data_IF_613229850189
#
_entry.id   IF_613229850189
#
_cell.length_a   1.000
_cell.length_b   1.000
_cell.length_c   1.000
_cell.angle_alpha   90.00
_cell.angle_beta   90.00
_cell.angle_gamma   90.00
#
_symmetry.space_group_name_H-M   'P 1'
#
loop_
_entity.id
_entity.type
_entity.pdbx_description
1 polymer ?
#
# COMPACT_ATOMS: atom_id res chain seq x y z
N UNK A 1 36.93 2.96 11.45
CA UNK A 1 37.45 1.77 11.69
C UNK A 1 35.95 0.62 11.83
N UNK A 2 35.89 -0.53 11.77
CA UNK A 2 34.68 -0.64 12.30
C UNK A 2 34.56 -0.89 13.22
N UNK A 3 32.90 -0.77 14.37
CA UNK A 3 32.51 -1.39 15.53
C UNK A 3 33.31 -2.69 16.08
N UNK A 4 33.12 -3.57 15.24
CA UNK A 4 33.77 -5.04 15.27
C UNK A 4 35.33 -5.20 15.38
N UNK A 5 35.90 -4.26 14.59
CA UNK A 5 37.29 -4.02 14.61
C UNK A 5 37.65 -3.64 16.24
N UNK A 6 36.95 -2.65 16.53
CA UNK A 6 36.74 -2.13 17.86
C UNK A 6 36.81 -3.16 19.10
N UNK A 7 36.11 -3.74 18.69
CA UNK A 7 35.37 -4.67 19.92
C UNK A 7 35.48 -5.96 20.26
N UNK A 8 36.51 -6.40 18.64
CA UNK A 8 37.18 -7.59 18.59
C UNK A 8 38.00 -9.01 19.85
N UNK A 9 38.18 -7.80 20.47
CA UNK A 9 39.39 -8.29 21.50
C UNK A 9 38.45 -8.55 22.89
N UNK A 10 37.40 -8.19 22.55
CA UNK A 10 36.41 -8.55 23.84
C UNK A 10 35.81 -10.17 23.45
N UNK A 11 35.93 -10.70 22.17
CA UNK A 11 35.36 -11.75 21.85
C UNK A 11 36.30 -12.94 21.52
N UNK A 12 36.34 -13.35 21.77
CA UNK A 12 37.14 -15.09 21.77
C UNK A 12 36.50 -15.37 19.88
N UNK A 13 37.53 -15.82 19.13
CA UNK A 13 37.69 -16.12 18.16
C UNK A 13 36.56 -17.33 17.62
N UNK A 14 36.00 -18.41 18.58
CA UNK A 14 34.93 -18.74 18.46
C UNK A 14 33.30 -18.54 18.51
N UNK A 15 33.43 -17.55 19.62
CA UNK A 15 32.06 -16.26 19.06
C UNK A 15 31.76 -15.80 18.15
N UNK A 16 33.16 -14.98 17.86
CA UNK A 16 33.13 -14.10 16.44
C UNK A 16 32.44 -15.37 15.68
N UNK A 17 32.96 -16.20 15.20
CA UNK A 17 32.37 -17.25 14.15
C UNK A 17 31.04 -17.57 14.51
N UNK A 18 30.75 -17.92 15.57
CA UNK A 18 29.24 -18.27 15.38
C UNK A 18 28.35 -17.03 15.65
N UNK A 19 28.53 -15.79 16.05
CA UNK A 19 28.23 -14.69 15.72
C UNK A 19 28.27 -14.24 13.82
N UNK A 20 28.98 -14.37 13.61
CA UNK A 20 28.82 -14.27 11.52
C UNK A 20 27.95 -15.59 11.35
N UNK A 21 27.89 -16.69 11.67
CA UNK A 21 26.86 -17.72 10.88
C UNK A 21 25.54 -17.42 11.22
N UNK A 22 24.58 -16.18 12.77
CA UNK A 22 23.72 -16.28 12.70
C UNK A 22 23.37 -14.94 11.88
N UNK A 23 24.64 -14.14 11.60
CA UNK A 23 23.76 -12.84 10.56
C UNK A 23 23.39 -13.67 9.24
N UNK A 24 24.17 -13.96 8.47
CA UNK A 24 24.62 -15.01 7.47
C UNK A 24 23.45 -15.72 7.35
N UNK A 25 23.14 -16.54 8.15
CA UNK A 25 21.57 -17.40 7.94
C UNK A 25 20.22 -16.40 8.58
N UNK A 26 20.78 -15.53 8.27
CA UNK A 26 19.37 -14.70 8.56
C UNK A 26 18.39 -14.79 9.65
N UNK A 27 19.36 -14.97 11.00
CA UNK A 27 18.66 -14.81 11.98
C UNK A 27 18.71 -14.04 13.29
N UNK A 28 19.07 -12.72 12.70
CA UNK A 28 19.11 -11.21 13.55
C UNK A 28 18.30 -10.42 12.69
N UNK A 29 17.51 -9.83 14.13
CA UNK A 29 16.45 -8.68 13.19
C UNK A 29 17.05 -7.30 14.35
N UNK A 30 17.11 -6.62 13.82
CA UNK A 30 17.06 -4.75 14.45
C UNK A 30 15.63 -4.47 14.56
N UNK A 31 15.24 -4.56 16.13
CA UNK A 31 13.53 -4.29 16.08
C UNK A 31 13.58 -3.07 16.06
N UNK A 32 14.31 -1.96 16.53
CA UNK A 32 14.68 -0.31 17.13
C UNK A 32 15.41 -0.16 17.27
N UNK A 33 16.30 0.63 16.54
CA UNK A 33 17.39 1.66 16.35
C UNK A 33 16.81 3.25 16.43
N UNK A 34 17.38 3.51 17.74
CA UNK A 34 17.57 4.90 18.41
C UNK A 34 19.14 5.63 18.35
N UNK A 35 19.26 7.35 18.52
CA UNK A 35 20.99 7.09 17.97
C UNK A 35 21.60 6.92 19.35
N UNK A 36 20.67 6.76 20.48
CA UNK A 36 21.40 6.34 21.55
C UNK A 36 21.58 4.45 22.07
N UNK A 37 20.86 3.50 21.42
CA UNK A 37 20.45 2.41 21.38
C UNK A 37 19.84 2.11 20.55
N UNK A 38 20.48 0.75 20.28
CA UNK A 38 20.46 -0.40 18.91
C UNK A 38 19.36 -1.80 20.12
N UNK A 39 18.23 -2.07 19.99
CA UNK A 39 17.58 -3.19 20.53
C UNK A 39 17.15 -4.20 19.08
N UNK A 40 17.77 -5.67 19.65
CA UNK A 40 18.12 -6.60 18.08
C UNK A 40 17.54 -7.86 18.79
N UNK A 41 17.19 -8.79 18.21
CA UNK A 41 16.51 -10.20 18.54
C UNK A 41 17.43 -11.31 17.82
N UNK A 42 17.84 -12.23 17.96
CA UNK A 42 18.69 -13.10 17.74
C UNK A 42 18.06 -14.63 17.85
N UNK A 43 17.53 -15.28 17.03
CA UNK A 43 16.76 -16.25 16.72
C UNK A 43 17.91 -17.48 16.93
N UNK A 44 17.98 -18.33 18.14
CA UNK A 44 18.81 -19.60 18.10
C UNK A 44 18.43 -20.84 17.49
N UNK A 45 16.62 -20.91 17.55
CA UNK A 45 16.20 -21.71 17.15
C UNK A 45 15.09 -21.85 16.59
N UNK A 46 14.02 -22.37 16.35
CA UNK A 46 12.59 -22.18 15.89
C UNK A 46 11.77 -21.24 17.37
N UNK A 47 12.11 -21.95 18.09
CA UNK A 47 11.19 -21.20 19.67
C UNK A 47 12.29 -20.52 20.63
N UNK A 48 13.45 -20.28 20.39
CA UNK A 48 14.16 -19.52 21.00
C UNK A 48 15.09 -18.15 20.54
N UNK A 49 14.39 -16.80 21.12
CA UNK A 49 14.77 -15.91 20.47
C UNK A 49 15.97 -15.53 21.74
N UNK A 50 16.86 -14.97 21.20
CA UNK A 50 17.29 -13.43 22.77
C UNK A 50 17.28 -11.98 22.16
N UNK A 51 16.79 -11.17 22.77
CA UNK A 51 16.94 -10.36 22.59
C UNK A 51 18.62 -9.78 23.14
N UNK A 52 18.80 -8.34 21.99
CA UNK A 52 20.10 -7.70 22.46
C UNK A 52 19.80 -6.50 22.89
N UNK A 53 20.91 -5.55 23.33
CA UNK A 53 20.87 -4.43 23.51
C UNK A 53 21.85 -3.57 23.39
N UNK A 54 22.50 -2.55 22.28
CA UNK A 54 23.74 -1.93 22.22
C UNK A 54 23.35 -0.56 23.02
N UNK A 55 24.10 -0.16 23.94
CA UNK A 55 23.30 0.73 24.26
C UNK A 55 24.87 1.87 24.46
N UNK A 56 24.75 3.30 23.90
CA UNK A 56 25.88 4.34 23.47
C UNK A 56 26.00 5.01 24.63
N UNK A 57 26.31 5.35 25.60
CA UNK A 57 27.35 6.80 26.41
C UNK A 57 28.37 7.54 25.70
N UNK A 58 28.76 7.91 26.53
CA UNK A 58 29.33 9.30 26.49
C UNK A 58 30.83 8.57 25.36
N UNK A 59 31.45 7.75 26.24
CA UNK A 59 33.14 7.49 25.83
C UNK A 59 33.00 5.83 26.04
N UNK A 60 31.52 4.95 25.87
CA UNK A 60 31.51 3.69 25.52
C UNK A 60 30.02 2.88 25.55
N UNK A 61 30.51 1.76 24.22
CA UNK A 61 29.13 0.86 24.58
C UNK A 61 28.83 0.02 25.53
N UNK A 62 27.49 0.14 25.99
CA UNK A 62 26.79 -1.11 26.98
C UNK A 62 26.05 -2.19 25.92
N UNK A 63 26.96 -3.23 26.65
CA UNK A 63 26.33 -4.24 25.84
C UNK A 63 25.51 -4.90 26.69
N UNK A 64 24.10 -5.85 26.09
CA UNK A 64 23.52 -6.87 27.47
C UNK A 64 23.01 -7.02 26.33
N UNK A 65 22.29 -8.71 26.70
CA UNK A 65 21.57 -9.83 26.08
C UNK A 65 20.80 -10.87 27.02
N UNK A 66 19.82 -11.23 26.50
CA UNK A 66 19.10 -12.11 27.73
C UNK A 66 19.41 -13.71 27.89
N UNK A 67 20.59 -13.69 27.19
CA UNK A 67 21.30 -15.31 26.76
C UNK A 67 22.01 -15.24 28.40
N UNK A 68 22.38 -16.79 28.82
CA UNK A 68 23.25 -17.19 29.87
C UNK A 68 24.67 -16.02 30.06
N UNK A 69 24.72 -16.11 29.29
CA UNK A 69 26.60 -15.38 28.82
C UNK A 69 25.91 -13.29 28.69
N UNK A 70 25.12 -13.12 28.43
CA UNK A 70 24.52 -11.86 28.50
C UNK A 70 24.34 -11.46 29.63
N UNK A 71 24.32 -11.60 30.85
CA UNK A 71 23.90 -10.93 32.08
C UNK A 71 25.18 -10.85 32.87
N UNK A 72 26.39 -11.23 32.63
CA UNK A 72 27.30 -10.88 33.04
C UNK A 72 28.22 -9.32 33.26
N UNK A 73 29.68 -9.13 34.20
CA UNK A 73 29.92 -7.85 34.03
C UNK A 73 30.05 -7.20 32.97
N UNK A 74 30.99 -8.42 32.07
CA UNK A 74 31.30 -7.68 30.93
C UNK A 74 31.00 -9.07 29.66
N UNK A 75 29.48 -8.63 29.38
CA UNK A 75 29.12 -9.51 28.49
C UNK A 75 29.81 -9.61 27.06
N UNK A 76 29.74 -11.16 26.46
CA UNK A 76 31.01 -11.19 25.11
C UNK A 76 29.76 -12.50 24.65
N UNK A 77 29.01 -12.74 24.03
CA UNK A 77 28.41 -13.90 23.43
C UNK A 77 28.03 -13.58 21.92
N UNK A 78 27.64 -14.95 21.36
CA UNK A 78 27.60 -15.05 19.88
C UNK A 78 26.22 -13.62 19.62
N UNK A 79 25.52 -14.03 20.59
CA UNK A 79 23.99 -13.16 19.99
C UNK A 79 24.75 -11.64 19.96
N UNK A 80 25.01 -10.83 21.05
CA UNK A 80 25.69 -9.69 20.68
C UNK A 80 26.96 -9.63 19.98
N UNK A 81 27.25 -9.98 19.38
CA UNK A 81 28.53 -10.42 18.29
C UNK A 81 27.54 -10.18 17.07
N UNK A 82 26.41 -10.98 16.82
CA UNK A 82 25.74 -10.90 15.71
C UNK A 82 25.18 -9.96 15.52
N UNK A 83 24.81 -9.21 16.39
CA UNK A 83 24.21 -7.65 16.26
C UNK A 83 24.95 -6.37 16.68
N UNK A 84 26.37 -6.27 16.73
CA UNK A 84 27.51 -5.74 16.23
C UNK A 84 27.25 -5.30 14.52
N UNK A 85 27.52 -6.92 14.43
CA UNK A 85 27.87 -7.45 13.05
C UNK A 85 26.67 -6.74 12.05
N UNK A 86 25.32 -6.98 12.93
CA UNK A 86 24.26 -6.65 12.23
C UNK A 86 23.92 -4.72 11.83
N UNK A 87 24.28 -4.09 12.84
CA UNK A 87 24.53 -2.25 12.58
C UNK A 87 25.47 -1.88 11.82
N UNK A 88 26.59 -3.09 11.71
CA UNK A 88 27.91 -2.58 10.66
C UNK A 88 26.99 -2.78 8.74
N UNK A 89 26.54 -4.15 8.91
CA UNK A 89 25.91 -4.45 7.77
C UNK A 89 25.46 -3.34 7.08
N UNK A 90 24.28 -3.32 8.26
CA UNK A 90 23.13 -1.95 7.86
C UNK A 90 23.63 -0.64 7.42
N UNK A 91 24.58 -0.23 7.63
CA UNK A 91 25.57 1.15 8.10
C UNK A 91 25.03 1.93 8.98
N UNK A 92 24.55 1.50 9.92
CA UNK A 92 23.44 2.15 11.16
C UNK A 92 24.59 3.03 12.07
N UNK A 93 25.87 3.11 11.72
CA UNK A 93 26.51 4.58 12.33
C UNK A 93 26.70 6.00 11.86
N UNK A 94 26.48 7.03 12.46
CA UNK A 94 26.37 8.17 11.90
C UNK A 94 27.97 8.84 11.44
N UNK A 95 28.83 8.26 11.63
CA UNK A 95 30.16 8.37 11.74
C UNK A 95 31.04 6.85 11.71
N UNK A 96 32.56 7.49 11.89
CA UNK A 96 33.64 6.92 12.32
C UNK A 96 34.13 6.37 13.75
N UNK A 97 34.07 5.08 14.25
CA UNK A 97 34.25 4.52 15.35
C UNK A 97 35.50 4.54 15.93
N UNK A 98 36.04 4.97 17.01
CA UNK A 98 37.19 5.38 17.53
C UNK A 98 37.07 4.54 18.96
N UNK A 99 38.38 4.04 19.66
CA UNK A 99 38.94 3.49 20.78
C UNK A 99 38.22 4.69 22.08
N UNK A 100 36.96 4.21 22.73
CA UNK A 100 36.58 5.00 23.49
C UNK A 100 35.66 6.79 22.70
N UNK A 101 35.60 6.43 21.74
CA UNK A 101 34.16 6.44 21.00
C UNK A 101 33.30 6.16 20.14
N UNK A 102 32.12 6.32 20.19
CA UNK A 102 31.34 5.22 18.97
C UNK A 102 30.25 6.67 18.77
N UNK A 103 30.24 6.64 17.95
CA UNK A 103 29.26 7.93 16.92
C UNK A 103 27.82 7.53 17.53
N UNK A 104 26.41 8.30 17.71
CA UNK A 104 25.59 7.88 17.05
C UNK A 104 24.89 7.03 16.32
N UNK A 105 24.21 6.07 16.52
CA UNK A 105 23.14 5.27 15.61
C UNK A 105 21.92 5.81 14.72
N UNK A 106 22.29 5.20 13.72
CA UNK A 106 20.88 6.16 12.33
C UNK A 106 19.69 5.43 12.48
N UNK A 107 18.56 5.85 13.30
CA UNK A 107 17.71 5.83 13.36
C UNK A 107 16.99 5.17 12.08
N UNK A 108 16.31 3.95 11.81
CA UNK A 108 15.62 3.50 10.72
C UNK A 108 14.42 4.69 10.88
N UNK A 109 14.08 5.47 9.72
CA UNK A 109 13.03 5.87 9.83
C UNK A 109 11.59 4.85 10.03
N UNK A 110 11.09 4.87 11.41
CA UNK A 110 9.57 4.30 10.96
C UNK A 110 9.15 4.31 9.92
N UNK A 111 8.88 3.46 8.69
CA UNK A 111 8.35 3.20 8.03
C UNK A 111 6.83 3.69 7.75
N UNK A 112 6.77 4.93 7.35
CA UNK A 112 5.86 5.71 8.14
C UNK A 112 4.39 4.76 7.98
N UNK A 113 4.02 4.61 9.51
CA UNK A 113 3.14 3.84 9.98
C UNK A 113 2.58 5.06 9.24
N UNK A 114 1.31 4.42 8.97
CA UNK A 114 0.28 5.70 7.95
C UNK A 114 -0.34 6.46 9.39
N UNK A 115 -0.16 7.84 9.41
CA UNK A 115 -0.64 8.46 10.30
C UNK A 115 -2.06 8.69 10.35
N UNK A 116 -2.81 8.13 10.89
CA UNK A 116 -4.52 8.00 10.98
C UNK A 116 -4.77 10.01 11.14
N UNK A 117 -4.05 10.32 11.33
CA UNK A 117 -3.90 11.59 11.63
C UNK A 117 -4.14 12.64 10.34
N UNK A 118 -4.11 11.94 9.14
CA UNK A 118 -4.27 12.39 7.54
C UNK A 118 -5.41 12.04 7.71
N UNK A 119 -6.40 11.04 7.85
CA UNK A 119 -7.46 10.73 7.18
C UNK A 119 -9.06 11.80 8.63
N UNK A 120 -8.21 12.49 9.36
CA UNK A 120 -9.49 13.01 10.21
C UNK A 120 -9.65 14.46 9.77
N UNK A 121 -8.58 15.37 9.13
CA UNK A 121 -9.05 16.59 8.52
C UNK A 121 -10.47 17.22 7.48
N UNK A 122 -11.07 16.10 7.62
CA UNK A 122 -12.22 16.87 6.41
C UNK A 122 -13.54 16.33 7.11
N UNK A 123 -13.57 16.13 7.81
CA UNK A 123 -15.31 15.56 8.72
C UNK A 123 -15.43 15.88 10.41
N UNK A 124 -14.96 17.25 10.68
CA UNK A 124 -15.94 18.01 11.87
C UNK A 124 -16.90 19.11 11.23
N UNK A 125 -17.50 19.12 10.25
CA UNK A 125 -18.24 20.46 10.03
C UNK A 125 -19.62 20.25 11.36
N UNK A 126 -20.00 20.75 12.75
CA UNK A 126 -20.70 21.54 13.45
C UNK A 126 -20.98 19.86 14.61
N UNK A 127 -20.55 20.70 15.70
CA UNK A 127 -20.95 20.39 16.87
C UNK A 127 -20.97 21.42 17.60
N UNK A 128 -21.54 22.18 18.31
CA UNK A 128 -21.16 23.72 19.50
C UNK A 128 -22.53 22.58 20.20
N UNK A 129 -21.32 22.45 21.82
CA UNK A 129 -22.51 22.70 22.85
C UNK A 129 -21.51 22.82 23.78
N UNK A 130 -21.64 24.74 24.13
CA UNK A 130 -21.61 25.45 25.24
C UNK A 130 -21.36 24.86 26.64
N UNK A 131 -19.96 24.83 27.34
CA UNK A 131 -20.02 24.84 29.25
C UNK A 131 -19.80 23.89 29.64
N UNK A 132 -18.30 23.79 30.28
CA UNK A 132 -17.99 23.65 32.02
C UNK A 132 -16.98 22.51 31.82
N UNK A 133 -15.90 22.42 32.81
CA UNK A 133 -14.82 21.72 33.08
C UNK A 133 -13.70 21.75 33.16
N UNK A 134 -13.16 22.30 34.19
CA UNK A 134 -12.24 22.21 34.66
C UNK A 134 -11.12 20.52 34.81
N UNK A 135 -9.88 20.20 34.15
CA UNK A 135 -8.97 19.13 34.46
C UNK A 135 -8.08 19.39 33.66
N UNK A 136 -6.79 20.04 34.66
CA UNK A 136 -5.37 19.50 34.20
C UNK A 136 -5.26 18.91 33.28
N UNK A 137 -4.04 19.74 32.29
CA UNK A 137 -3.09 19.23 31.58
C UNK A 137 -2.05 20.01 31.82
N UNK A 138 -1.03 18.65 32.38
CA UNK A 138 0.68 19.05 32.44
C UNK A 138 1.01 19.72 31.76
N UNK A 139 2.14 20.58 31.66
CA UNK A 139 3.24 21.51 30.91
C UNK A 139 3.95 20.47 30.62
N UNK A 140 4.04 19.81 29.57
CA UNK A 140 5.35 18.98 28.86
C UNK A 140 6.11 20.22 28.33
N UNK A 141 6.93 20.43 29.22
CA UNK A 141 8.27 21.54 29.07
C UNK A 141 8.71 20.96 27.38
N UNK A 142 8.60 21.72 26.17
CA UNK A 142 9.03 21.40 24.85
C UNK A 142 10.55 22.12 25.00
N UNK A 143 11.11 21.30 25.64
CA UNK A 143 12.77 21.63 24.88
C UNK A 143 13.17 21.12 23.20
N UNK A 144 12.92 22.76 22.65
CA UNK A 144 13.15 22.53 21.31
C UNK A 144 15.04 22.54 21.35
N UNK A 145 15.37 21.43 21.06
CA UNK A 145 16.65 21.03 20.75
C UNK A 145 16.65 20.25 19.34
N UNK A 146 17.13 21.42 18.07
CA UNK A 146 16.74 20.75 17.02
C UNK A 146 18.40 20.07 16.64
N UNK A 147 18.05 18.80 16.95
CA UNK A 147 18.35 17.45 16.33
C UNK A 147 18.06 17.19 14.62
N UNK A 148 18.33 18.39 13.81
CA UNK A 148 18.62 18.04 12.26
C UNK A 148 18.88 16.30 12.31
N UNK A 149 17.87 15.94 12.09
CA UNK A 149 17.61 14.27 11.58
C UNK A 149 18.49 14.59 10.15
N UNK A 150 19.91 14.05 9.81
CA UNK A 150 20.28 14.00 8.96
C UNK A 150 19.84 12.79 8.40
N UNK A 151 18.75 12.53 7.24
CA UNK A 151 18.23 11.44 6.32
C UNK A 151 18.94 11.20 5.55
N UNK A 152 20.07 9.89 5.61
CA UNK A 152 20.86 9.33 4.77
C UNK A 152 19.76 8.16 4.47
N UNK A 153 20.10 8.21 3.36
CA UNK A 153 18.95 6.97 2.56
C UNK A 153 19.77 5.37 2.82
N UNK A 154 18.89 4.56 3.42
CA UNK A 154 19.69 3.07 3.27
C UNK A 154 20.24 2.22 2.77
N UNK A 155 21.40 2.05 3.09
CA UNK A 155 22.36 0.80 1.93
C UNK A 155 21.36 -0.18 1.50
N UNK A 156 20.18 -0.53 0.72
CA UNK A 156 19.15 -1.64 0.31
C UNK A 156 20.13 -2.30 0.32
N UNK A 157 19.84 -3.80 1.14
CA UNK A 157 20.36 -5.17 0.11
C UNK A 157 20.36 -5.33 -1.40
N UNK A 158 20.99 -6.35 -1.85
CA UNK A 158 20.94 -6.44 -3.59
C UNK A 158 19.45 -7.36 -4.22
N UNK A 159 18.51 -7.64 -3.02
CA UNK A 159 17.36 -7.94 -3.27
C UNK A 159 16.55 -7.16 -3.17
N UNK A 160 16.51 -6.04 -2.07
CA UNK A 160 16.02 -4.55 -1.77
C UNK A 160 15.87 -4.21 -2.94
N UNK A 161 17.10 -3.78 -3.68
CA UNK A 161 17.52 -2.67 -4.50
C UNK A 161 16.51 -3.43 -5.88
N UNK A 162 17.03 -4.76 -6.10
CA UNK A 162 16.04 -5.60 -7.14
C UNK A 162 14.64 -5.02 -6.67
N UNK A 163 13.98 -5.45 -5.67
CA UNK A 163 12.90 -5.00 -5.44
C UNK A 163 11.77 -3.46 -5.86
N UNK A 164 13.08 -2.46 -5.37
CA UNK A 164 12.93 -0.96 -5.61
C UNK A 164 12.91 -0.37 -7.29
N UNK A 165 13.96 -1.64 -8.19
CA UNK A 165 14.12 -1.36 -9.33
C UNK A 165 12.88 -1.71 -10.38
N UNK A 166 12.30 -3.37 -9.47
CA UNK A 166 10.98 -3.58 -10.19
C UNK A 166 9.84 -2.48 -9.83
N UNK A 167 9.50 -2.00 -8.33
CA UNK A 167 8.59 -0.90 -8.35
C UNK A 167 9.16 0.23 -9.24
N UNK A 168 9.92 0.85 -9.20
CA UNK A 168 10.47 1.82 -10.30
C UNK A 168 9.83 1.97 -11.71
N UNK A 169 10.10 0.21 -12.29
CA UNK A 169 9.65 -0.15 -13.23
C UNK A 169 8.13 -0.33 -13.39
N UNK A 170 7.69 -0.19 -12.51
CA UNK A 170 6.15 -0.38 -12.20
C UNK A 170 5.76 1.07 -12.32
N UNK A 171 5.98 2.10 -11.94
CA UNK A 171 5.68 3.57 -11.38
C UNK A 171 6.01 3.94 -12.65
N UNK A 172 6.80 3.78 -13.36
CA UNK A 172 7.35 4.61 -14.30
C UNK A 172 6.46 3.78 -15.23
N UNK A 173 6.00 2.73 -15.84
CA UNK A 173 5.03 2.59 -16.55
C UNK A 173 3.74 2.72 -16.24
N UNK A 174 3.58 3.19 -15.38
CA UNK A 174 1.87 4.31 -15.13
C UNK A 174 2.00 5.84 -14.90
N UNK A 175 3.46 6.13 -14.68
CA UNK A 175 3.42 7.79 -14.92
C UNK A 175 3.78 8.39 -15.92
N UNK A 176 4.17 7.97 -17.33
CA UNK A 176 4.58 8.35 -18.19
C UNK A 176 3.35 8.89 -19.56
N UNK A 177 2.02 9.47 -18.71
CA UNK A 177 1.53 10.42 -19.74
C UNK A 177 0.85 11.77 -18.95
N UNK A 178 1.80 13.06 -19.20
CA UNK A 178 0.73 13.92 -18.74
C UNK A 178 -0.57 13.97 -19.06
N UNK A 179 -1.21 13.96 -17.56
CA UNK A 179 -2.74 14.34 -17.24
C UNK A 179 -3.25 15.57 -18.04
N UNK A 180 -2.90 15.42 -18.76
CA UNK A 180 -3.69 16.73 -19.74
C UNK A 180 -5.00 16.88 -19.44
N UNK A 181 -5.44 17.90 -18.71
CA UNK A 181 -7.18 17.72 -17.93
C UNK A 181 -7.71 17.91 -18.77
N UNK A 182 -8.30 17.05 -19.90
CA UNK A 182 -9.35 16.69 -20.82
C UNK A 182 -10.14 16.37 -20.07
N UNK A 183 -11.56 17.04 -19.54
CA UNK A 183 -12.66 16.47 -19.26
C UNK A 183 -13.27 15.53 -20.07
N UNK A 184 -12.77 14.15 -19.45
CA UNK A 184 -13.30 12.63 -19.65
C UNK A 184 -14.59 12.16 -19.16
N UNK A 185 -15.68 11.61 -19.88
CA UNK A 185 -16.98 11.53 -19.59
C UNK A 185 -17.19 9.91 -19.59
N UNK A 186 -17.32 9.06 -19.23
CA UNK A 186 -17.24 7.62 -19.02
C UNK A 186 -19.20 7.78 -19.34
N UNK A 187 -19.64 6.62 -20.13
CA UNK A 187 -20.91 5.91 -20.07
C UNK A 187 -21.14 4.68 -20.20
N UNK A 188 -22.19 4.17 -19.65
CA UNK A 188 -22.39 2.66 -19.37
C UNK A 188 -23.62 2.44 -20.07
N UNK A 189 -23.08 1.39 -20.94
CA UNK A 189 -24.40 1.14 -22.16
C UNK A 189 -24.90 -0.39 -22.10
N UNK A 190 -26.14 -0.08 -21.73
CA UNK A 190 -26.57 -1.88 -22.18
C UNK A 190 -26.93 -2.45 -23.32
N UNK A 191 -25.88 -3.52 -23.35
CA UNK A 191 -26.41 -4.34 -24.82
C UNK A 191 -27.66 -5.60 -24.49
N UNK A 192 -28.69 -5.13 -24.58
CA UNK A 192 -29.87 -5.89 -24.73
C UNK A 192 -29.57 -7.48 -25.32
N UNK A 193 -28.82 -7.07 -26.91
CA UNK A 193 -28.71 -8.73 -28.22
C UNK A 193 -27.81 -9.32 -27.18
N UNK A 194 -26.52 -8.91 -26.56
CA UNK A 194 -25.91 -9.45 -26.04
C UNK A 194 -25.91 -10.06 -24.48
N UNK A 195 -26.84 -9.01 -23.95
CA UNK A 195 -27.67 -9.38 -22.55
C UNK A 195 -28.24 -11.03 -23.20
N UNK A 196 -28.91 -10.90 -23.73
CA UNK A 196 -30.11 -12.13 -24.43
C UNK A 196 -29.35 -13.66 -24.78
N UNK A 197 -28.20 -13.41 -25.67
CA UNK A 197 -27.04 -14.34 -26.25
C UNK A 197 -26.40 -15.10 -24.52
N UNK A 198 -26.17 -14.15 -23.84
CA UNK A 198 -25.05 -14.75 -22.53
C UNK A 198 -26.15 -15.12 -21.32
N UNK A 199 -27.46 -14.74 -21.51
CA UNK A 199 -28.05 -15.02 -20.32
C UNK A 199 -27.60 -14.69 -19.09
N UNK A 200 -27.03 -13.24 -19.42
CA UNK A 200 -26.85 -12.62 -17.87
C UNK A 200 -26.85 -10.69 -18.56
N UNK A 201 -26.68 -10.18 -17.68
CA UNK A 201 -26.42 -8.66 -18.36
C UNK A 201 -24.79 -8.06 -19.15
N UNK A 202 -25.04 -7.59 -19.89
CA UNK A 202 -24.16 -7.42 -20.70
C UNK A 202 -23.80 -5.57 -20.73
N UNK A 203 -22.99 -5.10 -20.37
CA UNK A 203 -22.66 -3.79 -20.04
C UNK A 203 -21.57 -3.09 -21.04
N UNK A 204 -21.47 -2.43 -21.68
CA UNK A 204 -20.14 -1.79 -22.52
C UNK A 204 -19.87 -0.52 -21.71
N UNK A 205 -18.52 -0.21 -21.93
CA UNK A 205 -18.49 1.12 -20.78
C UNK A 205 -17.60 1.78 -22.58
N UNK A 206 -17.88 2.95 -22.53
CA UNK A 206 -17.84 4.15 -23.50
C UNK A 206 -16.92 5.53 -23.04
N UNK A 207 -16.53 5.81 -23.58
CA UNK A 207 -15.51 7.19 -23.19
C UNK A 207 -16.34 8.61 -24.44
N UNK A 208 -16.50 9.75 -23.74
CA UNK A 208 -15.85 10.68 -24.86
C UNK A 208 -14.57 11.54 -23.64
N UNK A 209 -14.62 12.50 -25.09
CA UNK A 209 -13.33 13.54 -24.39
C UNK A 209 -13.76 14.80 -24.72
N UNK A 210 -13.37 15.90 -24.19
CA UNK A 210 -13.37 17.27 -24.77
C UNK A 210 -12.39 17.74 -25.31
N UNK A 211 -12.71 18.56 -26.19
CA UNK A 211 -11.61 19.21 -27.05
C UNK A 211 -11.24 20.29 -26.72
N UNK A 212 -10.13 20.77 -27.42
CA UNK A 212 -9.31 22.02 -26.88
C UNK A 212 -10.48 23.48 -27.22
N UNK A 213 -11.98 23.17 -28.49
CA UNK A 213 -12.75 24.28 -28.46
C UNK A 213 -14.00 23.93 -27.70
N UNK A 214 -13.49 23.05 -26.73
CA UNK A 214 -14.67 22.96 -25.76
C UNK A 214 -16.03 21.95 -26.15
N UNK A 215 -15.85 21.89 -27.14
CA UNK A 215 -16.84 20.83 -27.47
C UNK A 215 -16.80 19.00 -27.38
N UNK A 216 -18.22 18.49 -27.24
CA UNK A 216 -17.55 16.87 -27.18
C UNK A 216 -17.59 15.85 -28.20
N UNK A 217 -16.25 15.53 -28.39
CA UNK A 217 -15.92 14.47 -29.06
C UNK A 217 -16.99 13.02 -29.42
N UNK A 218 -16.87 12.70 -30.28
CA UNK A 218 -17.47 11.11 -30.52
C UNK A 218 -17.39 10.20 -28.93
N UNK A 219 -18.53 9.19 -28.82
CA UNK A 219 -18.37 8.43 -27.71
C UNK A 219 -17.56 7.24 -28.55
N UNK A 220 -16.36 6.46 -27.93
CA UNK A 220 -15.09 5.54 -28.35
C UNK A 220 -15.68 4.56 -27.15
N UNK A 221 -15.65 3.17 -27.15
CA UNK A 221 -15.49 1.71 -26.61
C UNK A 221 -14.04 2.74 -25.60
N UNK A 222 -14.34 2.43 -24.13
CA UNK A 222 -13.18 2.75 -22.97
C UNK A 222 -12.77 1.39 -22.54
N UNK A 223 -12.00 1.30 -23.49
CA UNK A 223 -10.46 -0.24 -22.78
C UNK A 223 -9.77 0.54 -21.49
N UNK A 224 -10.46 -0.19 -20.47
CA UNK A 224 -10.00 -0.30 -19.63
C UNK A 224 -8.88 -1.22 -19.23
N UNK A 225 -7.36 -0.74 -18.61
CA UNK A 225 -6.44 -1.64 -18.40
C UNK A 225 -6.42 -1.66 -16.21
N UNK A 226 -6.74 -3.05 -15.87
CA UNK A 226 -6.76 -3.26 -14.42
C UNK A 226 -5.69 -2.30 -13.45
N UNK A 227 -4.61 -2.19 -13.52
CA UNK A 227 -3.45 -1.37 -13.05
C UNK A 227 -3.42 0.41 -13.79
N UNK A 228 -5.07 1.02 -14.86
CA UNK A 228 -4.87 2.54 -14.69
C UNK A 228 -6.14 2.88 -14.60
N UNK A 229 -6.97 1.98 -13.72
CA UNK A 229 -7.73 3.26 -12.94
C UNK A 229 -7.98 4.79 -12.53
N UNK A 230 -6.23 5.05 -11.68
CA UNK A 230 -6.41 6.22 -11.44
C UNK A 230 -5.95 7.28 -12.60
N UNK A 231 -6.05 6.81 -13.62
CA UNK A 231 -6.18 7.49 -15.18
C UNK A 231 -7.50 8.59 -14.95
N UNK A 232 -8.47 7.85 -14.25
CA UNK A 232 -9.87 8.01 -14.38
C UNK A 232 -10.30 8.84 -12.94
N UNK A 233 -10.49 10.18 -13.92
CA UNK A 233 -10.38 11.26 -12.89
C UNK A 233 -11.84 11.64 -11.82
N UNK A 234 -13.39 11.24 -12.51
CA UNK A 234 -13.73 10.91 -11.78
C UNK A 234 -14.26 9.76 -10.77
N UNK A 235 -14.21 10.06 -9.77
CA UNK A 235 -14.39 9.31 -8.76
C UNK A 235 -15.67 8.10 -8.50
N UNK A 236 -16.46 7.89 -8.99
CA UNK A 236 -17.52 7.61 -9.02
C UNK A 236 -17.74 6.50 -10.25
N UNK A 237 -16.64 7.22 -11.45
CA UNK A 237 -16.54 6.01 -12.43
C UNK A 237 -15.66 5.02 -12.25
N UNK A 238 -14.60 5.69 -11.78
CA UNK A 238 -13.28 4.83 -11.01
C UNK A 238 -13.88 3.70 -10.12
N UNK A 239 -15.33 3.88 -9.05
CA UNK A 239 -15.64 2.84 -7.99
C UNK A 239 -16.38 1.96 -9.17
N UNK A 240 -17.29 2.51 -10.31
CA UNK A 240 -18.44 1.84 -10.88
C UNK A 240 -17.10 0.65 -11.85
N UNK A 241 -15.57 1.15 -12.48
CA UNK A 241 -15.07 0.38 -12.89
C UNK A 241 -14.36 -0.89 -12.75
N UNK A 242 -14.26 -0.42 -11.15
CA UNK A 242 -13.28 -1.30 -10.69
C UNK A 242 -14.10 -2.59 -10.04
N UNK A 243 -15.93 -2.11 -9.88
CA UNK A 243 -16.32 -3.52 -9.54
C UNK A 243 -16.42 -4.46 -10.80
N UNK A 244 -16.59 -3.74 -11.90
CA UNK A 244 -16.85 -3.87 -13.43
C UNK A 244 -15.38 -4.91 -13.90
N UNK A 245 -14.58 -4.59 -13.28
CA UNK A 245 -13.51 -5.21 -13.47
C UNK A 245 -13.09 -6.06 -12.94
N UNK A 246 -13.18 -6.22 -11.32
CA UNK A 246 -13.30 -7.42 -10.37
C UNK A 246 -14.29 -8.26 -10.18
N UNK A 247 -16.08 -7.73 -10.50
CA UNK A 247 -16.61 -8.86 -10.26
C UNK A 247 -17.35 -9.44 -11.99
N UNK A 248 -16.79 -8.91 -13.02
CA UNK A 248 -17.12 -10.10 -14.32
C UNK A 248 -15.60 -10.30 -14.44
N UNK A 249 -15.60 -11.84 -13.86
CA UNK A 249 -14.60 -12.85 -14.17
C UNK A 249 -14.61 -13.12 -15.74
N UNK A 250 -13.90 -12.69 -17.08
CA UNK A 250 -13.68 -13.36 -18.19
C UNK A 250 -12.77 -14.71 -17.83
N UNK A 251 -13.71 -15.56 -17.61
CA UNK A 251 -13.05 -16.48 -17.59
C UNK A 251 -13.50 -17.35 -18.77
N UNK A 252 -12.65 -16.78 -20.44
CA UNK A 252 -12.75 -17.31 -21.63
C UNK A 252 -11.91 -18.59 -21.28
N UNK A 253 -12.71 -19.81 -21.18
CA UNK A 253 -12.30 -21.17 -20.88
C UNK A 253 -11.47 -21.93 -22.11
N UNK A 254 -10.25 -22.01 -21.61
CA UNK A 254 -9.63 -22.89 -22.92
C UNK A 254 -7.98 -21.85 -22.65
N UNK A 255 -7.15 -22.31 -22.27
CA UNK A 255 -5.60 -22.00 -22.27
C UNK A 255 -5.10 -20.52 -21.13
N UNK A 256 -4.40 -20.99 -20.64
CA UNK A 256 -3.72 -20.22 -19.14
C UNK A 256 -3.53 -18.59 -19.78
N UNK A 257 -4.83 -18.01 -19.36
CA UNK A 257 -4.92 -16.40 -19.81
C UNK A 257 -3.71 -15.59 -19.49
N UNK A 258 -2.67 -15.07 -20.21
CA UNK A 258 -1.12 -14.41 -20.63
C UNK A 258 -2.29 -12.97 -19.71
N UNK A 259 -1.43 -12.69 -18.73
CA UNK A 259 -1.94 -10.78 -17.77
C UNK A 259 -2.13 -10.36 -18.77
N UNK A 260 -1.26 -10.52 -20.04
CA UNK A 260 -1.32 -9.19 -21.48
C UNK A 260 -2.83 -9.24 -22.14
N UNK A 261 -3.71 -10.55 -21.83
CA UNK A 261 -5.32 -10.23 -22.40
C UNK A 261 -5.60 -9.96 -21.60
N UNK A 262 -5.63 -9.39 -20.76
CA UNK A 262 -6.62 -8.40 -19.72
C UNK A 262 -6.75 -6.99 -20.07
N UNK A 263 -5.58 -7.01 -21.21
CA UNK A 263 -5.34 -5.29 -21.47
C UNK A 263 -6.68 -4.36 -21.95
N UNK A 264 -7.74 -5.03 -22.36
CA UNK A 264 -8.63 -3.90 -23.33
C UNK A 264 -10.24 -4.40 -22.85
N UNK A 265 -10.39 -5.09 -21.40
CA UNK A 265 -11.54 -4.90 -21.60
C UNK A 265 -12.32 -3.72 -21.67
N UNK A 266 -13.75 -3.53 -22.72
CA UNK A 266 -14.65 -2.63 -22.35
C UNK A 266 -15.96 -2.67 -22.14
N UNK A 267 -16.36 -4.45 -22.32
CA UNK A 267 -17.37 -5.46 -22.41
C UNK A 267 -17.20 -5.95 -20.86
N UNK A 268 -18.64 -6.42 -20.48
CA UNK A 268 -18.46 -6.52 -18.91
C UNK A 268 -19.94 -7.49 -18.79
N UNK A 269 -19.99 -8.96 -18.63
CA UNK A 269 -21.01 -9.87 -17.91
C UNK A 269 -21.12 -9.63 -16.13
N UNK A 270 -22.03 -9.34 -16.40
CA UNK A 270 -22.96 -8.80 -14.86
C UNK A 270 -23.39 -9.51 -14.21
N UNK A 271 -22.98 -10.49 -13.02
CA UNK A 271 -23.85 -11.20 -12.30
C UNK A 271 -25.06 -10.35 -11.41
N UNK A 272 -26.19 -11.05 -11.57
CA UNK A 272 -27.51 -10.64 -11.06
C UNK A 272 -27.15 -10.06 -9.72
N UNK A 273 -26.09 -10.80 -8.87
CA UNK A 273 -26.17 -9.97 -7.52
C UNK A 273 -24.68 -8.64 -7.91
N UNK A 274 -23.92 -8.38 -8.69
CA UNK A 274 -23.32 -7.82 -9.11
C UNK A 274 -24.40 -6.24 -9.33
N UNK A 275 -25.57 -6.37 -10.06
CA UNK A 275 -26.25 -6.00 -10.73
C UNK A 275 -27.16 -5.25 -9.72
N UNK A 276 -27.44 -5.20 -8.59
CA UNK A 276 -28.13 -4.78 -7.07
C UNK A 276 -27.14 -3.52 -6.63
N UNK A 277 -25.52 -3.77 -6.98
CA UNK A 277 -25.10 -2.96 -6.39
C UNK A 277 -24.27 -1.69 -7.83
N UNK A 278 -24.25 -1.94 -8.75
CA UNK A 278 -23.68 -1.22 -10.33
C UNK A 278 -24.45 -0.79 -10.56
N UNK A 279 -25.69 -1.09 -10.79
CA UNK A 279 -26.83 -0.33 -11.69
C UNK A 279 -27.26 0.74 -10.91
N UNK A 280 -27.54 0.64 -9.62
CA UNK A 280 -28.03 2.37 -9.05
C UNK A 280 -27.03 3.09 -9.07
N UNK A 281 -25.72 2.83 -9.33
CA UNK A 281 -24.44 3.13 -8.81
C UNK A 281 -24.19 4.23 -10.46
N UNK A 282 -24.22 3.21 -11.39
CA UNK A 282 -24.51 3.67 -12.98
C UNK A 282 -25.39 4.70 -12.97
N UNK A 283 -26.76 4.62 -12.99
CA UNK A 283 -28.11 5.47 -12.80
C UNK A 283 -27.96 6.62 -12.29
N UNK A 284 -27.54 6.37 -11.19
CA UNK A 284 -26.87 8.09 -9.99
C UNK A 284 -26.10 8.52 -10.74
N UNK A 285 -25.00 8.02 -11.88
CA UNK A 285 -24.12 9.08 -13.13
C UNK A 285 -25.40 9.97 -13.74
N UNK A 286 -26.03 9.91 -13.91
CA UNK A 286 -27.11 10.11 -15.27
C UNK A 286 -26.73 9.65 -16.60
N UNK A 287 -25.54 8.66 -16.57
CA UNK A 287 -24.89 8.16 -17.38
C UNK A 287 -25.28 6.61 -18.43
N UNK A 288 -26.37 6.09 -17.73
CA UNK A 288 -26.67 4.74 -18.05
C UNK A 288 -27.61 4.72 -19.57
N UNK A 289 -27.35 3.92 -20.01
CA UNK A 289 -28.14 3.62 -21.35
C UNK A 289 -28.35 2.73 -22.27
N UNK A 290 -29.22 2.02 -23.04
CA UNK A 290 -29.12 1.29 -23.88
C UNK A 290 -28.24 1.48 -24.52
N UNK A 291 -27.56 0.15 -25.62
CA UNK A 291 -26.59 0.45 -26.39
C UNK A 291 -27.60 0.47 -28.14
N UNK A 292 -27.00 1.28 -28.68
CA UNK A 292 -27.55 2.12 -29.98
C UNK A 292 -28.58 2.90 -29.96
N UNK A 293 -28.80 3.71 -28.84
CA UNK A 293 -29.58 4.78 -28.58
C UNK A 293 -28.81 6.41 -29.16
N UNK A 294 -29.70 6.91 -29.61
CA UNK A 294 -29.16 8.22 -30.19
C UNK A 294 -29.16 8.98 -28.99
N UNK A 295 -27.32 9.78 -29.25
CA UNK A 295 -27.03 10.37 -27.56
C UNK A 295 -27.96 11.67 -27.72
N UNK A 296 -28.47 11.98 -28.72
CA UNK A 296 -29.52 13.68 -28.54
C UNK A 296 -30.88 13.48 -28.28
N UNK A 297 -31.35 11.77 -28.09
CA UNK A 297 -32.65 11.64 -27.91
C UNK A 297 -32.99 10.71 -26.44
N UNK A 298 -31.81 10.13 -26.11
CA UNK A 298 -31.83 8.99 -25.08
C UNK A 298 -32.11 9.70 -23.46
N UNK A 299 -33.35 9.74 -22.97
CA UNK A 299 -33.11 10.00 -21.55
C UNK A 299 -32.22 8.96 -20.85
N UNK A 300 -31.36 9.15 -19.76
CA UNK A 300 -30.28 8.53 -18.98
C UNK A 300 -31.32 7.39 -18.30
N UNK A 301 -31.12 6.35 -17.84
CA UNK A 301 -31.55 5.04 -17.69
C UNK A 301 -31.61 5.88 -16.15
N UNK A 302 -32.68 5.49 -15.36
CA UNK A 302 -33.03 6.02 -13.99
C UNK A 302 -33.21 4.40 -13.17
N UNK A 303 -32.69 3.95 -12.27
CA UNK A 303 -32.70 3.28 -10.79
C UNK A 303 -33.94 3.76 -10.13
N UNK A 304 -35.28 2.45 -10.24
CA UNK A 304 -36.20 2.28 -9.58
C UNK A 304 -35.79 1.73 -8.18
N UNK A 305 -36.01 2.25 -6.80
CA UNK A 305 -35.56 2.22 -5.91
C UNK A 305 -37.04 1.69 -5.24
N UNK A 306 -38.24 1.24 -5.78
CA UNK A 306 -39.15 0.66 -5.55
C UNK A 306 -39.08 -0.84 -5.05
N UNK A 307 -40.15 -1.37 -4.91
CA UNK A 307 -39.80 -3.05 -4.35
C UNK A 307 -40.21 -3.49 -6.13
N UNK A 308 -38.76 -4.95 -6.10
CA UNK A 308 -38.41 -5.83 -7.49
C UNK A 308 -39.91 -6.03 -7.95
N UNK A 309 -39.78 -5.55 -9.40
CA UNK A 309 -40.95 -6.38 -10.13
C UNK A 309 -41.41 -7.91 -10.11
N UNK A 310 -42.33 -8.21 -9.65
CA UNK A 310 -42.78 -9.43 -9.84
C UNK A 310 -43.45 -10.00 -11.21
N UNK A 311 -42.83 -11.22 -11.71
CA UNK A 311 -43.14 -11.47 -13.18
C UNK A 311 -44.54 -12.40 -12.93
N UNK A 312 -45.63 -11.97 -13.05
CA UNK A 312 -47.20 -12.68 -12.86
C UNK A 312 -46.86 -13.26 -14.10
N UNK A 313 -47.44 -14.37 -14.45
CA UNK A 313 -48.28 -15.03 -15.46
C UNK A 313 -50.19 -15.42 -15.09
N UNK A 314 -50.39 -15.45 -15.78
CA UNK A 314 -52.26 -15.66 -15.87
C UNK A 314 -52.65 -16.24 -17.08
N UNK A 315 -52.95 -17.75 -16.48
CA UNK A 315 -53.46 -18.53 -17.66
C UNK A 315 -54.77 -18.21 -18.11
N UNK A 316 -55.72 -17.88 -19.05
CA UNK A 316 -56.88 -17.73 -19.12
C UNK A 316 -57.60 -18.89 -20.39
N UNK A 317 -58.72 -19.59 -20.29
CA UNK A 317 -59.10 -20.43 -21.14
C UNK A 317 -59.54 -19.24 -22.78
N UNK A 318 -59.41 -19.59 -23.52
CA UNK A 318 -60.53 -19.22 -24.56
C UNK A 318 -61.68 -19.78 -24.72
N UNK A 319 -62.76 -18.40 -24.71
CA UNK A 319 -64.02 -18.76 -24.75
C UNK A 319 -64.45 -19.38 -26.53
#
# INVERSE_FOLDING_TARGET
>A
MLLSEMLQNRFRADIRWRGQTYLNDERVALIRVTPGDVFGSVRENDSTEFSTQLSRTEDDLKLACTCKLGSGAKPACKHIWATILAVEAGGLLSGDVRPGHVPPFLAEPDPAVFSDDDLLDGLVDGFDPHEGGSGTSSRRRRTTENEESVQVQPRLRPWEQRLVRVRESMLSRTSDRPVTSRQTQVFFEIDISASVAAGTLVVQTSHRQRRSDGQWGKLKALKVRVGRLDDITHGDDRRILSYLIGGSPERSAGQAAVPELQGTLYRYKVPAELCEVVLPLMAGTGRLRYLGDKESSAEPLSWDAGTPWELCVRVSRDD
#
